data_IF_530918103870
#
_entry.id   IF_530918103870
#
_cell.length_a   1.000
_cell.length_b   1.000
_cell.length_c   1.000
_cell.angle_alpha   90.00
_cell.angle_beta   90.00
_cell.angle_gamma   90.00
#
_symmetry.space_group_name_H-M   'P 1'
#
loop_
_entity.id
_entity.type
_entity.pdbx_description
1 polymer ?
#
# COMPACT_ATOMS: atom_id res chain seq x y z
N UNK A 1 -0.71 -6.12 42.40
CA UNK A 1 -2.30 -5.96 42.44
C UNK A 1 -2.29 -4.68 41.29
N UNK A 2 -3.19 -4.86 40.78
CA UNK A 2 -2.64 -4.22 38.89
C UNK A 2 -3.51 -2.93 39.46
N UNK A 3 -3.14 -1.67 39.17
CA UNK A 3 -3.90 -0.21 39.64
C UNK A 3 -4.23 -0.34 38.13
N UNK A 4 -5.71 0.02 37.94
CA UNK A 4 -6.87 0.37 36.87
C UNK A 4 -6.27 1.81 36.41
N UNK A 5 -6.14 1.70 35.17
CA UNK A 5 -5.91 3.11 34.78
C UNK A 5 -7.36 3.89 34.82
N UNK A 6 -7.26 5.05 34.93
CA UNK A 6 -8.59 5.64 35.18
C UNK A 6 -8.45 6.72 33.44
N UNK A 7 -9.68 6.68 33.26
CA UNK A 7 -9.63 7.17 31.39
C UNK A 7 -10.09 8.69 31.96
N UNK A 8 -8.78 9.42 31.92
CA UNK A 8 -8.86 11.10 31.96
C UNK A 8 -9.99 11.67 31.06
N UNK A 9 -10.78 11.01 30.10
CA UNK A 9 -11.25 11.88 29.30
C UNK A 9 -12.86 10.98 29.25
N UNK A 10 -13.86 11.47 29.77
CA UNK A 10 -15.28 10.83 29.76
C UNK A 10 -16.11 11.65 29.26
N UNK A 11 -15.36 13.07 28.64
CA UNK A 11 -16.64 14.13 28.37
C UNK A 11 -16.20 13.96 26.45
N UNK A 12 -17.58 12.94 26.32
CA UNK A 12 -17.79 13.31 24.67
C UNK A 12 -17.55 14.42 24.21
N UNK A 13 -16.81 14.85 23.43
CA UNK A 13 -16.81 15.62 22.40
C UNK A 13 -17.83 16.50 21.88
N UNK A 14 -18.91 17.71 22.44
CA UNK A 14 -19.51 17.81 21.72
C UNK A 14 -19.39 18.27 19.99
N UNK A 15 -19.53 16.97 19.00
CA UNK A 15 -19.08 16.35 17.75
C UNK A 15 -20.31 17.20 17.06
N UNK A 16 -20.04 18.26 16.28
CA UNK A 16 -21.33 18.34 15.16
C UNK A 16 -21.86 17.53 14.42
N UNK A 17 -23.02 17.50 14.22
CA UNK A 17 -23.99 16.14 14.07
C UNK A 17 -23.92 16.17 12.80
N UNK A 18 -23.71 16.97 11.63
CA UNK A 18 -22.97 17.60 10.17
C UNK A 18 -21.75 16.60 10.08
N UNK A 19 -20.88 16.62 10.73
CA UNK A 19 -19.50 16.04 10.57
C UNK A 19 -19.85 14.82 11.06
N UNK A 20 -20.76 13.81 11.91
CA UNK A 20 -21.06 12.58 11.92
C UNK A 20 -21.96 12.04 10.75
N UNK A 21 -23.12 12.91 9.84
CA UNK A 21 -23.32 12.55 8.71
C UNK A 21 -22.49 12.30 7.24
N UNK A 22 -21.80 13.23 7.47
CA UNK A 22 -20.36 12.72 6.22
C UNK A 22 -19.73 12.14 6.67
N UNK A 23 -19.54 11.80 8.18
CA UNK A 23 -18.55 10.48 8.16
C UNK A 23 -19.00 9.37 7.75
N UNK A 24 -20.77 9.00 8.24
CA UNK A 24 -21.19 7.96 7.94
C UNK A 24 -21.66 7.46 5.88
N UNK A 25 -21.73 8.76 5.75
CA UNK A 25 -21.97 9.08 4.41
C UNK A 25 -21.00 8.25 3.35
N UNK A 26 -19.74 8.69 3.85
CA UNK A 26 -18.38 8.12 3.27
C UNK A 26 -18.17 6.26 3.07
N UNK A 27 -19.10 5.49 3.86
CA UNK A 27 -19.07 4.60 4.09
C UNK A 27 -19.76 3.36 2.94
N UNK A 28 -20.80 4.37 2.67
CA UNK A 28 -21.65 3.68 1.37
C UNK A 28 -21.49 4.15 -0.03
N UNK A 29 -19.76 5.00 -0.16
CA UNK A 29 -18.91 5.44 -1.31
C UNK A 29 -18.24 4.75 -1.10
N UNK A 30 -18.70 3.07 -2.03
CA UNK A 30 -17.70 2.21 -2.22
C UNK A 30 -16.18 2.10 -2.32
N UNK A 31 -14.93 1.85 -1.52
CA UNK A 31 -13.73 2.04 -1.25
C UNK A 31 -13.53 2.62 -3.29
N UNK A 32 -13.51 3.68 -3.40
CA UNK A 32 -12.43 4.51 -4.63
C UNK A 32 -10.94 3.32 -4.72
N UNK A 33 -11.08 2.59 -5.51
CA UNK A 33 -9.89 2.21 -5.82
C UNK A 33 -8.18 3.21 -6.07
N UNK A 34 -8.07 3.73 -5.45
CA UNK A 34 -7.19 5.10 -5.13
C UNK A 34 -6.20 5.23 -4.67
N UNK A 35 -6.11 4.10 -3.43
CA UNK A 35 -5.51 3.77 -2.47
C UNK A 35 -4.12 2.67 -3.93
N UNK A 36 -2.87 2.99 -4.41
CA UNK A 36 -1.85 2.15 -5.09
C UNK A 36 -2.88 0.90 -5.45
N UNK A 37 -3.42 0.55 -6.48
CA UNK A 37 -4.58 -0.45 -6.97
C UNK A 37 -3.43 -1.75 -6.73
N UNK A 38 -4.07 -2.81 -5.70
CA UNK A 38 -2.93 -4.16 -5.69
C UNK A 38 -2.73 -4.65 -7.20
N UNK A 39 -1.50 -4.49 -7.83
CA UNK A 39 -1.21 -4.95 -8.97
C UNK A 39 -1.99 -6.41 -9.46
N UNK A 40 -2.86 -6.38 -10.44
CA UNK A 40 -3.98 -7.43 -10.53
C UNK A 40 -2.71 -8.82 -10.64
N UNK A 41 -3.25 -9.39 -9.61
CA UNK A 41 -2.66 -11.06 -9.58
C UNK A 41 -2.66 -11.33 -10.64
N UNK A 42 -2.01 -11.84 -11.20
CA UNK A 42 -1.80 -12.73 -12.44
C UNK A 42 -3.00 -13.81 -12.26
N UNK A 43 -3.57 -13.53 -13.29
CA UNK A 43 -5.25 -14.65 -13.06
C UNK A 43 -4.86 -16.41 -12.78
N UNK A 44 -4.76 -16.21 -11.51
CA UNK A 44 -4.58 -17.79 -11.23
C UNK A 44 -3.32 -18.06 -10.18
N UNK A 45 -2.50 -17.38 -10.30
CA UNK A 45 -0.92 -17.44 -9.68
C UNK A 45 -1.26 -16.86 -8.42
N UNK A 46 -0.93 -18.32 -7.09
CA UNK A 46 -0.87 -17.20 -5.73
C UNK A 46 0.94 -16.92 -6.01
N UNK A 47 0.99 -15.66 -4.84
CA UNK A 47 2.55 -15.03 -5.16
C UNK A 47 3.12 -15.72 -3.65
N UNK A 48 3.18 -17.60 -3.79
CA UNK A 48 3.10 -17.99 -2.39
C UNK A 48 4.89 -19.12 -2.49
N UNK A 49 5.16 -18.15 -3.59
CA UNK A 49 7.10 -18.78 -3.62
C UNK A 49 7.96 -18.34 -2.58
N UNK A 50 9.57 -18.59 -2.52
CA UNK A 50 10.38 -18.07 -1.97
C UNK A 50 10.22 -16.15 -2.12
N UNK A 51 10.35 -15.56 -1.26
CA UNK A 51 10.66 -14.05 -0.51
C UNK A 51 12.45 -13.66 -0.91
N UNK A 52 12.39 -12.26 -1.72
CA UNK A 52 13.83 -12.61 -1.98
C UNK A 52 14.26 -11.14 -0.75
N UNK A 53 14.91 -11.16 -0.68
CA UNK A 53 15.53 -10.01 0.95
C UNK A 53 17.19 -9.69 -0.20
N UNK A 54 16.69 -8.39 -0.68
CA UNK A 54 18.29 -7.64 -1.50
C UNK A 54 18.90 -5.99 -0.32
N UNK A 55 19.75 -6.53 0.40
CA UNK A 55 20.09 -5.38 1.05
C UNK A 55 20.27 -4.20 -0.28
N UNK A 56 19.60 -3.18 -0.31
CA UNK A 56 20.04 -1.63 -1.03
C UNK A 56 21.01 -0.86 -0.51
N UNK A 57 21.68 0.00 -1.54
CA UNK A 57 22.68 1.16 -0.78
C UNK A 57 21.65 2.11 -1.08
N UNK A 58 21.90 3.07 -0.57
CA UNK A 58 21.23 4.50 -0.35
C UNK A 58 20.89 4.59 -2.08
N UNK A 59 22.11 5.07 -2.90
CA UNK A 59 22.15 5.46 -4.36
C UNK A 59 20.70 4.38 -5.47
N UNK A 60 20.71 3.44 -4.84
CA UNK A 60 19.74 2.43 -5.44
C UNK A 60 18.26 2.34 -4.83
N UNK A 61 18.67 2.76 -3.18
CA UNK A 61 16.83 2.69 -2.93
C UNK A 61 16.52 3.92 -3.71
N UNK A 62 16.92 4.96 -3.69
CA UNK A 62 16.94 6.49 -4.37
C UNK A 62 16.40 6.30 -5.55
N UNK A 63 17.09 5.56 -6.43
CA UNK A 63 16.91 5.16 -7.60
C UNK A 63 15.40 4.21 -7.60
N UNK A 64 15.22 3.29 -6.84
CA UNK A 64 14.14 2.57 -7.15
C UNK A 64 12.63 3.77 -6.41
N UNK A 65 13.05 4.41 -5.48
CA UNK A 65 12.26 5.42 -5.31
C UNK A 65 11.44 6.28 -6.03
N UNK A 66 12.52 6.74 -6.88
CA UNK A 66 12.19 7.99 -8.14
C UNK A 66 11.40 7.31 -9.85
N UNK A 67 11.97 5.63 -10.01
CA UNK A 67 11.86 5.10 -10.52
C UNK A 67 9.65 4.50 -10.00
N UNK A 68 9.75 3.94 -8.88
CA UNK A 68 8.43 3.95 -8.68
C UNK A 68 7.40 4.37 -8.75
N UNK A 69 7.72 6.06 -8.26
CA UNK A 69 7.10 7.07 -8.67
C UNK A 69 6.68 7.72 -9.89
N UNK A 70 7.90 7.47 -10.72
CA UNK A 70 7.36 8.09 -12.42
C UNK A 70 6.44 6.44 -12.82
N UNK A 71 6.95 5.53 -12.45
CA UNK A 71 5.63 4.73 -12.80
C UNK A 71 4.60 4.16 -12.40
N UNK A 72 4.23 5.30 -11.02
CA UNK A 72 3.03 5.19 -10.69
C UNK A 72 2.47 3.74 -10.00
N UNK A 73 3.86 3.12 -9.53
CA UNK A 73 3.82 1.91 -9.32
C UNK A 73 3.91 1.83 -7.94
N UNK A 74 4.00 0.66 -6.56
CA UNK A 74 4.64 0.95 -5.78
C UNK A 74 6.16 -0.33 -5.60
N UNK A 75 7.19 0.02 -5.03
CA UNK A 75 8.42 -0.07 -4.90
C UNK A 75 8.79 -1.92 -5.13
N UNK A 76 7.40 -2.46 -4.63
CA UNK A 76 7.50 -3.87 -4.81
C UNK A 76 6.69 -4.62 -6.39
N UNK A 77 5.96 -3.61 -6.68
CA UNK A 77 5.35 -4.18 -7.88
C UNK A 77 6.32 -3.45 -8.76
N UNK A 78 7.23 -2.66 -8.90
CA UNK A 78 8.36 -2.00 -9.78
C UNK A 78 9.49 -2.62 -9.84
N UNK A 79 9.82 -3.74 -8.80
CA UNK A 79 10.81 -4.51 -9.11
C UNK A 79 10.00 -6.01 -9.82
N UNK A 80 9.18 -6.30 -9.74
CA UNK A 80 8.66 -7.58 -10.42
C UNK A 80 8.36 -7.25 -12.06
N UNK A 81 8.04 -5.90 -11.87
CA UNK A 81 6.97 -5.69 -13.29
C UNK A 81 8.72 -5.34 -13.95
N UNK A 82 9.80 -4.60 -13.70
CA UNK A 82 11.64 -4.89 -13.71
C UNK A 82 11.85 -6.08 -14.25
N UNK A 83 11.77 -6.75 -13.23
CA UNK A 83 12.50 -8.39 -13.72
C UNK A 83 11.40 -9.26 -14.98
N UNK A 84 10.10 -8.82 -14.97
CA UNK A 84 9.09 -9.17 -16.15
C UNK A 84 9.86 -8.34 -17.47
N UNK A 85 10.15 -7.54 -17.32
CA UNK A 85 10.63 -6.41 -18.73
C UNK A 85 11.38 -6.57 -19.30
N UNK A 86 12.48 -7.19 -18.28
CA UNK A 86 14.15 -7.47 -18.49
C UNK A 86 14.38 -9.05 -19.33
N UNK A 87 13.50 -9.90 -18.53
CA UNK A 87 13.27 -10.96 -19.10
C UNK A 87 12.51 -11.42 -20.43
N UNK A 88 11.46 -10.22 -20.80
CA UNK A 88 11.15 -10.50 -22.04
C UNK A 88 11.93 -9.87 -23.29
N UNK A 89 12.88 -8.65 -22.49
CA UNK A 89 14.10 -8.16 -23.44
C UNK A 89 15.11 -8.99 -23.55
N UNK A 90 15.38 -10.13 -22.42
CA UNK A 90 16.73 -11.31 -22.68
C UNK A 90 16.29 -12.30 -24.10
N UNK A 91 14.82 -12.89 -23.38
CA UNK A 91 14.47 -13.98 -24.14
C UNK A 91 13.19 -13.93 -25.00
N UNK A 92 12.75 -12.59 -25.44
CA UNK A 92 11.94 -12.12 -26.34
C UNK A 92 12.77 -12.50 -27.98
N UNK A 93 12.37 -13.53 -28.54
CA UNK A 93 12.83 -13.23 -30.11
C UNK A 93 11.88 -12.34 -30.40
#
# INVERSE_FOLDING_TARGET
MVKRREQKNSEIPNVDPKRVEEFASRVDEGAKPGRMGRPPKAPGMKRDYKAISLPFNQAEWELLEEAAEKSGRSKNNFIRWAIAKAADDLFGE
#
